data_IF_944716036498
#
_entry.id   IF_944716036498
#
_cell.length_a   1.000
_cell.length_b   1.000
_cell.length_c   1.000
_cell.angle_alpha   90.00
_cell.angle_beta   90.00
_cell.angle_gamma   90.00
#
_symmetry.space_group_name_H-M   'P 1'
#
loop_
_entity.id
_entity.type
_entity.pdbx_description
1 polymer ?
#
# COMPACT_ATOMS: atom_id res chain seq x y z
N UNK A 1 13.15 -1.36 -8.71
CA UNK A 1 13.08 -3.47 -8.39
C UNK A 1 13.19 -2.71 -6.64
N UNK A 2 12.21 -3.77 -5.97
CA UNK A 2 12.72 -3.78 -4.10
C UNK A 2 13.86 -4.55 -3.78
N UNK A 3 14.31 -4.54 -2.80
CA UNK A 3 15.32 -5.41 -2.64
C UNK A 3 14.72 -6.18 -1.14
N UNK A 4 15.49 -7.33 -0.77
CA UNK A 4 15.12 -8.48 0.16
C UNK A 4 15.06 -7.37 1.43
N UNK A 5 15.52 -6.35 1.58
CA UNK A 5 15.43 -5.57 3.15
C UNK A 5 13.94 -5.30 3.31
N UNK A 6 13.69 -4.89 2.18
CA UNK A 6 12.10 -3.80 1.97
C UNK A 6 11.26 -5.32 2.25
N UNK A 7 11.31 -6.31 1.70
CA UNK A 7 10.64 -7.49 1.74
C UNK A 7 9.64 -7.48 3.22
N UNK A 8 10.98 -7.58 3.97
CA UNK A 8 10.41 -7.75 5.47
C UNK A 8 9.39 -6.66 5.97
N UNK A 9 9.43 -5.65 5.56
CA UNK A 9 8.97 -4.40 5.94
C UNK A 9 7.63 -3.98 5.27
N UNK A 10 7.53 -4.73 3.89
CA UNK A 10 6.26 -4.76 3.27
C UNK A 10 5.28 -4.13 3.82
N UNK A 11 4.34 -5.05 4.40
CA UNK A 11 2.97 -4.86 4.77
C UNK A 11 2.87 -3.62 5.66
N UNK A 12 4.12 -3.43 6.52
CA UNK A 12 4.36 -2.28 7.65
C UNK A 12 4.42 -1.07 6.35
N UNK A 13 4.81 -1.21 5.53
CA UNK A 13 4.90 0.10 4.50
C UNK A 13 3.38 0.34 3.76
N UNK A 14 2.77 -0.62 3.53
CA UNK A 14 1.83 -0.89 2.66
C UNK A 14 0.62 -0.41 3.64
N UNK A 15 0.75 -1.06 5.07
CA UNK A 15 -0.22 -0.42 5.93
C UNK A 15 -0.41 1.10 5.92
N UNK A 16 0.82 2.00 6.21
CA UNK A 16 1.08 3.08 5.95
C UNK A 16 0.48 4.04 4.87
N UNK A 17 0.75 2.99 3.65
CA UNK A 17 0.15 3.71 2.51
C UNK A 17 -1.65 3.81 2.37
N UNK A 18 -1.98 2.74 3.35
CA UNK A 18 -3.31 2.42 2.38
C UNK A 18 -4.20 3.42 3.90
N UNK A 19 -3.48 3.50 4.76
CA UNK A 19 -3.81 4.56 5.92
C UNK A 19 -3.82 6.42 5.07
N UNK A 20 -2.26 6.51 4.10
CA UNK A 20 -2.51 7.89 3.63
C UNK A 20 -3.74 7.46 2.70
N UNK A 21 -3.44 6.76 1.58
CA UNK A 21 -4.87 6.57 0.74
C UNK A 21 -6.18 7.04 1.69
N UNK A 22 -6.67 6.73 2.97
CA UNK A 22 -7.72 6.50 3.69
C UNK A 22 -8.09 8.10 3.97
N UNK A 23 -6.88 8.83 4.43
CA UNK A 23 -6.72 9.69 4.81
C UNK A 23 -7.28 10.71 3.39
N UNK A 24 -6.78 10.71 2.44
CA UNK A 24 -6.83 11.38 1.58
C UNK A 24 -8.18 11.51 0.48
N UNK A 25 -9.06 10.25 0.77
CA UNK A 25 -10.34 10.28 0.63
C UNK A 25 -11.35 10.57 1.43
N UNK A 26 -11.06 11.21 2.58
CA UNK A 26 -11.78 11.31 3.89
C UNK A 26 -11.69 12.84 3.81
N UNK A 27 -11.34 13.79 3.35
CA UNK A 27 -10.87 15.24 3.41
C UNK A 27 -10.98 15.62 4.74
N UNK A 28 -12.42 15.66 5.72
CA UNK A 28 -12.41 16.00 6.84
C UNK A 28 -11.61 15.00 7.77
N UNK A 29 -10.70 14.03 7.67
CA UNK A 29 -9.46 13.93 8.47
C UNK A 29 -8.59 14.85 8.09
N UNK A 30 -8.23 15.56 6.89
CA UNK A 30 -7.15 16.02 6.65
C UNK A 30 -6.84 17.20 7.60
N UNK A 31 -7.66 18.01 8.22
CA UNK A 31 -7.89 19.36 9.15
C UNK A 31 -7.16 18.61 9.78
N UNK A 32 -6.82 17.74 10.51
CA UNK A 32 -6.11 17.16 12.05
C UNK A 32 -5.01 16.91 11.56
N UNK A 33 -4.26 16.43 10.49
CA UNK A 33 -3.30 15.90 10.14
C UNK A 33 -2.30 17.66 9.92
N UNK A 34 -1.21 17.70 10.87
CA UNK A 34 0.11 18.72 10.37
C UNK A 34 0.51 18.23 9.06
N UNK A 35 1.63 19.03 9.19
CA UNK A 35 2.47 19.16 7.95
C UNK A 35 4.18 18.97 8.52
N UNK A 36 5.05 18.39 7.98
CA UNK A 36 6.63 18.40 7.91
C UNK A 36 6.53 17.09 8.39
N UNK A 37 7.49 17.15 9.65
CA UNK A 37 7.83 15.70 9.77
C UNK A 37 7.65 14.71 11.00
N UNK A 38 6.56 15.39 11.12
CA UNK A 38 5.34 14.14 11.79
C UNK A 38 4.02 13.85 11.41
N UNK A 39 4.27 13.99 9.71
CA UNK A 39 3.19 13.40 9.14
C UNK A 39 2.91 11.52 9.06
N UNK A 40 4.42 11.28 8.93
CA UNK A 40 4.17 9.93 8.98
C UNK A 40 3.44 9.36 10.75
N UNK A 41 3.27 10.12 11.64
CA UNK A 41 3.27 9.38 12.56
C UNK A 41 1.61 9.99 13.21
N UNK A 42 1.86 11.10 12.21
CA UNK A 42 -0.43 11.76 12.36
C UNK A 42 -0.72 10.82 11.53
N UNK A 43 -0.76 10.38 10.11
CA UNK A 43 -1.03 9.44 9.42
C UNK A 43 -1.48 8.61 10.15
N UNK A 44 -0.34 7.83 10.58
CA UNK A 44 -0.29 6.00 11.81
C UNK A 44 -1.65 6.72 12.57
N UNK A 45 -1.49 7.44 13.59
CA UNK A 45 -2.58 8.01 14.31
C UNK A 45 -4.17 8.23 14.00
N UNK A 46 -4.19 8.55 12.78
CA UNK A 46 -5.43 9.26 12.03
C UNK A 46 -6.18 8.30 12.10
N UNK A 47 -6.10 7.03 11.39
CA UNK A 47 -6.47 6.06 10.44
C UNK A 47 -6.33 4.60 10.97
N UNK A 48 -7.64 4.05 11.51
CA UNK A 48 -7.73 2.66 11.93
C UNK A 48 -8.16 2.39 10.91
N UNK A 49 -7.23 1.21 10.86
CA UNK A 49 -7.87 -0.32 9.86
C UNK A 49 -7.98 -1.10 10.32
N UNK A 50 -8.46 -1.31 11.75
CA UNK A 50 -8.33 -2.75 12.50
C UNK A 50 -10.08 -3.50 12.38
N UNK A 51 -11.03 -2.66 12.09
CA UNK A 51 -12.34 -3.07 12.11
C UNK A 51 -12.45 -3.21 10.49
N UNK A 52 -12.03 -3.35 9.35
CA UNK A 52 -12.81 -3.54 7.84
C UNK A 52 -11.39 -3.21 7.11
N UNK A 53 -10.14 -3.78 7.73
CA UNK A 53 -8.89 -3.56 6.71
C UNK A 53 -9.14 -3.85 5.17
N UNK A 54 -9.78 -5.14 4.85
CA UNK A 54 -9.92 -5.72 3.38
C UNK A 54 -10.87 -4.55 2.82
N UNK A 55 -11.68 -4.06 3.15
CA UNK A 55 -12.75 -3.04 2.53
C UNK A 55 -11.52 -1.74 2.06
N UNK A 56 -10.57 -1.56 2.99
CA UNK A 56 -9.72 -0.32 2.46
C UNK A 56 -8.79 -0.69 1.19
N UNK A 57 -8.59 -1.66 1.30
CA UNK A 57 -7.26 -2.64 0.51
C UNK A 57 -8.65 -2.80 -1.01
N UNK A 58 -9.60 -3.14 -0.87
CA UNK A 58 -10.93 -3.13 -1.85
C UNK A 58 -10.77 -1.96 -2.46
N UNK A 59 -10.69 -0.66 -1.74
CA UNK A 59 -11.51 0.64 -2.30
C UNK A 59 -9.60 0.29 -3.32
N UNK A 60 -8.64 0.84 -2.28
CA UNK A 60 -7.51 0.99 -3.07
C UNK A 60 -7.05 0.47 -4.30
N UNK A 61 -7.91 -1.10 -4.33
CA UNK A 61 -7.49 -1.84 -5.50
C UNK A 61 -8.54 -1.54 -6.81
N UNK A 62 -9.46 -1.15 -6.46
CA UNK A 62 -10.29 -0.52 -7.37
C UNK A 62 -9.85 1.00 -8.08
N UNK A 63 -9.55 2.17 -7.08
CA UNK A 63 -8.67 3.32 -7.53
C UNK A 63 -7.60 3.02 -8.35
N UNK A 64 -6.81 1.91 -8.22
CA UNK A 64 -5.49 1.58 -8.84
C UNK A 64 -6.01 0.93 -10.24
N UNK A 65 -6.91 0.27 -9.96
CA UNK A 65 -7.53 -0.27 -11.43
C UNK A 65 -7.80 0.87 -12.08
N UNK A 66 -8.38 1.80 -12.03
CA UNK A 66 -8.90 3.04 -12.61
C UNK A 66 -8.21 4.19 -13.32
N UNK A 67 -6.67 3.80 -12.44
CA UNK A 67 -5.71 4.53 -12.84
C UNK A 67 -5.00 3.75 -13.80
N UNK A 68 -4.82 2.56 -14.01
CA UNK A 68 -4.27 1.47 -14.85
C UNK A 68 -4.82 1.77 -16.07
N UNK A 69 -6.57 1.65 -15.73
CA UNK A 69 -7.06 1.83 -17.38
C UNK A 69 -6.58 3.36 -18.17
N UNK A 70 -6.85 4.43 -17.49
CA UNK A 70 -6.73 5.59 -17.84
C UNK A 70 -5.19 5.73 -18.52
N UNK A 71 -4.45 5.07 -17.82
CA UNK A 71 -2.75 4.90 -18.45
C UNK A 71 -2.38 3.89 -19.40
N UNK A 72 -3.32 3.16 -19.79
CA UNK A 72 -3.37 2.31 -20.84
C UNK A 72 -2.04 0.85 -20.00
N UNK A 73 -2.12 0.48 -19.01
CA UNK A 73 -1.76 -0.13 -17.78
C UNK A 73 -2.53 -1.32 -18.19
N UNK A 74 -2.03 -2.96 -18.62
CA UNK A 74 -2.72 -3.99 -18.25
C UNK A 74 -2.93 -4.19 -17.17
N UNK A 75 -3.98 -4.06 -16.26
CA UNK A 75 -3.73 -4.90 -14.50
C UNK A 75 -3.46 -6.22 -14.45
N UNK A 76 -4.30 -7.15 -15.10
CA UNK A 76 -3.55 -8.49 -15.07
C UNK A 76 -2.18 -8.85 -15.39
N UNK A 77 -1.77 -8.32 -16.36
CA UNK A 77 -0.63 -8.79 -16.83
C UNK A 77 0.55 -7.74 -16.38
N UNK A 78 0.89 -6.47 -16.56
CA UNK A 78 1.81 -5.58 -16.60
C UNK A 78 1.67 -5.74 -14.81
N UNK A 79 0.87 -5.63 -13.96
CA UNK A 79 0.62 -5.34 -12.56
C UNK A 79 0.55 -6.66 -11.60
N UNK A 80 -0.20 -7.53 -12.02
CA UNK A 80 -0.81 -8.44 -11.04
C UNK A 80 0.37 -9.40 -11.07
N UNK A 81 0.40 -9.92 -12.40
CA UNK A 81 1.32 -11.33 -12.93
C UNK A 81 2.90 -10.74 -12.17
N UNK A 82 3.17 -9.50 -12.45
CA UNK A 82 4.64 -8.95 -12.13
C UNK A 82 4.44 -8.65 -10.23
N UNK A 83 3.72 -8.46 -10.01
CA UNK A 83 3.31 -8.34 -8.28
C UNK A 83 3.51 -9.78 -7.61
N UNK A 84 3.04 -10.77 -8.33
CA UNK A 84 3.02 -11.93 -7.50
C UNK A 84 4.50 -12.85 -7.54
N UNK A 85 4.88 -12.88 -9.43
CA UNK A 85 5.94 -13.02 -9.52
C UNK A 85 7.48 -12.62 -8.44
N UNK A 86 7.21 -11.16 -8.31
CA UNK A 86 8.20 -10.34 -7.34
C UNK A 86 8.02 -10.66 -5.81
N UNK A 87 6.73 -11.18 -4.67
CA UNK A 87 6.64 -11.64 -4.19
C UNK A 87 7.07 -13.21 -3.65
N UNK A 88 7.02 -13.82 -4.86
CA UNK A 88 7.06 -15.27 -4.70
C UNK A 88 9.10 -14.62 -4.52
N UNK A 89 9.60 -14.49 -5.73
CA UNK A 89 10.94 -14.33 -5.04
C UNK A 89 11.14 -13.78 -4.21
N UNK A 90 11.22 -12.88 -3.61
CA UNK A 90 10.89 -12.30 -2.14
C UNK A 90 10.99 -13.14 -0.85
N UNK A 91 10.26 -14.23 -1.15
CA UNK A 91 9.73 -15.25 -0.52
C UNK A 91 10.86 -16.38 0.06
N UNK A 92 11.02 -16.75 -1.23
CA UNK A 92 12.31 -17.92 -1.62
C UNK A 92 13.59 -17.01 -1.29
N UNK A 93 13.78 -15.97 -1.53
CA UNK A 93 15.23 -15.13 -0.79
C UNK A 93 14.78 -15.30 0.71
N UNK A 94 14.04 -15.39 1.34
CA UNK A 94 13.86 -15.46 2.56
C UNK A 94 13.93 -16.71 3.09
N UNK A 95 13.56 -17.89 2.38
CA UNK A 95 14.15 -19.00 2.63
C UNK A 95 15.01 -19.88 2.75
N UNK A 96 16.24 -19.02 1.60
CA UNK A 96 17.33 -19.47 1.26
C UNK A 96 18.41 -18.68 1.98
N UNK A 97 17.91 -18.15 3.45
CA UNK A 97 18.89 -17.13 3.45
C UNK A 97 18.92 -18.01 5.63
N UNK A 98 18.19 -19.21 5.13
CA UNK A 98 18.47 -19.65 6.53
C UNK A 98 19.81 -20.31 6.97
#
# INVERSE_FOLDING_TARGET
>A
MRNSLRAKEGAADAELALKAYVLLSNPELLVEVGDGDKMKQEIAGSVDLTEAPEDAVCSLVIDLMQYCEREKIDWTQDVMLRAREHLRCERAEKVQKR
#
